data_IF_301153682506
#
_entry.id   IF_301153682506
#
_cell.length_a   1.000
_cell.length_b   1.000
_cell.length_c   1.000
_cell.angle_alpha   90.00
_cell.angle_beta   90.00
_cell.angle_gamma   90.00
#
_symmetry.space_group_name_H-M   'P 1'
#
loop_
_entity.id
_entity.type
_entity.pdbx_description
1 polymer ?
#
# COMPACT_ATOMS: atom_id res chain seq x y z
N UNK A 1 -71.82 21.31 -33.02
CA UNK A 1 -71.26 21.18 -31.53
C UNK A 1 -70.01 22.63 -31.31
N UNK A 2 -70.75 23.97 -31.39
CA UNK A 2 -69.77 25.29 -31.67
C UNK A 2 -70.25 26.00 -30.06
N UNK A 3 -69.88 26.95 -28.89
CA UNK A 3 -68.10 27.29 -28.82
C UNK A 3 -68.27 27.70 -27.31
N UNK A 4 -67.47 28.92 -27.46
CA UNK A 4 -66.97 29.16 -26.27
C UNK A 4 -65.81 28.98 -25.26
N UNK A 5 -64.38 29.56 -25.14
CA UNK A 5 -64.40 31.28 -24.63
C UNK A 5 -62.96 31.53 -25.24
N UNK A 6 -62.61 32.47 -25.95
CA UNK A 6 -60.99 32.97 -25.99
C UNK A 6 -60.67 33.34 -24.86
N UNK A 7 -59.53 33.01 -24.15
CA UNK A 7 -58.45 33.75 -22.88
C UNK A 7 -57.37 34.21 -23.85
N UNK A 8 -57.08 35.71 -24.37
CA UNK A 8 -55.84 36.10 -24.64
C UNK A 8 -54.57 35.56 -23.65
N UNK A 9 -53.92 35.13 -24.13
CA UNK A 9 -52.63 34.96 -23.31
C UNK A 9 -52.08 35.99 -23.20
N UNK A 10 -51.85 36.98 -21.84
CA UNK A 10 -51.43 37.80 -21.20
C UNK A 10 -50.44 37.70 -20.42
N UNK A 11 -49.28 37.12 -21.42
CA UNK A 11 -47.88 36.90 -20.67
C UNK A 11 -47.39 37.83 -22.23
N UNK A 12 -47.26 39.09 -22.30
CA UNK A 12 -45.86 39.87 -22.90
C UNK A 12 -44.61 39.36 -22.94
N UNK A 13 -44.26 38.76 -23.76
CA UNK A 13 -43.53 37.97 -24.24
C UNK A 13 -41.87 38.93 -24.01
N UNK A 14 -41.22 39.27 -23.01
CA UNK A 14 -39.75 39.47 -22.98
C UNK A 14 -39.07 39.12 -24.47
N UNK A 15 -38.27 40.16 -25.56
CA UNK A 15 -37.39 39.67 -25.96
C UNK A 15 -36.44 39.47 -25.88
N UNK A 16 -36.11 39.70 -24.75
CA UNK A 16 -34.05 39.47 -24.02
C UNK A 16 -34.33 38.95 -22.61
N UNK A 17 -34.67 37.54 -22.57
CA UNK A 17 -34.33 36.34 -22.05
C UNK A 17 -33.14 36.64 -21.53
N UNK A 18 -32.22 37.44 -20.69
CA UNK A 18 -30.80 37.19 -20.33
C UNK A 18 -30.61 35.95 -18.91
N UNK A 19 -30.09 34.67 -20.02
CA UNK A 19 -30.26 33.53 -19.17
C UNK A 19 -29.20 33.83 -18.01
N UNK A 20 -29.52 33.73 -16.53
CA UNK A 20 -29.01 33.64 -15.59
C UNK A 20 -27.99 32.73 -15.76
N UNK A 21 -26.73 32.84 -15.58
CA UNK A 21 -25.49 32.31 -15.61
C UNK A 21 -25.31 31.60 -14.30
N UNK A 22 -26.83 30.44 -13.76
CA UNK A 22 -26.90 29.62 -12.91
C UNK A 22 -26.87 28.22 -13.54
N UNK A 23 -25.84 28.09 -14.59
CA UNK A 23 -25.05 26.51 -14.54
C UNK A 23 -23.83 26.77 -13.74
N UNK A 24 -23.75 25.91 -12.68
CA UNK A 24 -22.61 26.21 -11.83
C UNK A 24 -21.04 25.98 -12.88
N UNK A 25 -20.62 26.93 -13.21
CA UNK A 25 -19.52 27.43 -13.64
C UNK A 25 -18.57 26.41 -12.95
N UNK A 26 -18.47 25.06 -13.52
CA UNK A 26 -17.17 24.41 -13.52
C UNK A 26 -16.40 24.42 -14.88
N UNK A 27 -15.31 25.70 -14.53
CA UNK A 27 -14.41 25.65 -15.34
C UNK A 27 -14.14 26.88 -16.02
N UNK A 28 -12.99 27.79 -16.20
CA UNK A 28 -12.77 28.61 -17.19
C UNK A 28 -12.44 27.54 -18.62
N UNK A 29 -13.25 28.11 -19.73
CA UNK A 29 -13.59 27.96 -20.70
C UNK A 29 -12.12 27.79 -21.97
N UNK A 30 -11.31 28.61 -20.98
CA UNK A 30 -9.55 28.44 -21.77
C UNK A 30 -8.82 27.54 -20.54
N UNK A 31 -9.18 27.06 -20.37
CA UNK A 31 -8.59 25.77 -19.22
C UNK A 31 -8.09 24.66 -20.27
N UNK A 32 -6.82 24.15 -20.89
CA UNK A 32 -6.22 23.34 -21.35
C UNK A 32 -6.09 21.98 -20.70
N UNK A 33 -6.90 22.02 -19.11
CA UNK A 33 -6.97 20.80 -18.70
C UNK A 33 -8.10 19.73 -18.57
N UNK A 34 -8.04 19.21 -19.86
CA UNK A 34 -9.24 18.22 -19.92
C UNK A 34 -8.69 17.13 -19.14
N UNK A 35 -9.36 17.02 -17.79
CA UNK A 35 -9.02 15.53 -16.67
C UNK A 35 -10.28 15.97 -15.55
N UNK A 36 -10.68 14.99 -15.16
CA UNK A 36 -11.59 14.71 -13.95
C UNK A 36 -11.14 15.58 -13.07
N UNK A 37 -11.82 16.16 -12.64
CA UNK A 37 -11.76 17.30 -11.48
C UNK A 37 -10.97 16.22 -10.25
N UNK A 38 -9.88 16.53 -9.38
CA UNK A 38 -9.47 16.05 -8.52
C UNK A 38 -10.27 16.13 -6.85
N UNK A 39 -10.57 15.15 -6.28
CA UNK A 39 -11.72 15.47 -5.17
C UNK A 39 -10.78 15.33 -3.73
N UNK A 40 -9.75 15.80 -3.85
CA UNK A 40 -8.69 15.89 -2.93
C UNK A 40 -7.63 16.84 -2.82
N UNK A 41 -6.90 17.02 -1.28
CA UNK A 41 -6.05 18.44 -0.97
C UNK A 41 -4.54 17.94 -2.08
N UNK A 42 -4.74 16.69 -2.39
CA UNK A 42 -3.43 16.17 -2.90
C UNK A 42 -3.20 16.72 -4.16
N UNK A 43 -2.32 15.88 -5.29
CA UNK A 43 -1.81 16.08 -6.65
C UNK A 43 -2.13 14.75 -7.66
N UNK A 44 -2.21 14.74 -8.71
CA UNK A 44 -1.63 13.38 -9.35
C UNK A 44 -3.27 12.96 -9.33
N UNK A 45 -4.45 13.39 -9.10
CA UNK A 45 -5.61 12.59 -9.74
C UNK A 45 -6.42 11.39 -8.65
N UNK A 46 -5.70 11.55 -7.76
CA UNK A 46 -5.95 10.50 -6.43
C UNK A 46 -7.07 11.11 -5.64
N UNK A 47 -7.61 10.76 -4.57
CA UNK A 47 -8.55 10.68 -3.85
C UNK A 47 -8.22 10.66 -2.78
N UNK A 48 -7.85 12.29 -1.96
CA UNK A 48 -6.98 12.51 -0.64
C UNK A 48 -5.94 13.37 -0.41
N UNK A 49 -5.00 13.70 0.68
CA UNK A 49 -4.18 14.43 0.52
C UNK A 49 -2.77 14.00 -0.19
N UNK A 50 -2.58 12.88 -0.58
CA UNK A 50 -1.49 12.54 -1.46
C UNK A 50 -0.86 12.60 -2.75
N UNK A 51 -0.34 12.21 -3.64
CA UNK A 51 0.40 12.51 -4.76
C UNK A 51 0.63 11.21 -5.83
N UNK A 52 -0.46 11.24 -6.60
CA UNK A 52 -0.59 9.98 -7.54
C UNK A 52 -1.93 10.07 -7.91
N UNK A 53 -2.57 9.02 -8.34
CA UNK A 53 -4.11 8.16 -8.58
C UNK A 53 -4.19 7.83 -7.34
N UNK A 54 -4.18 7.42 -6.42
CA UNK A 54 -4.07 6.93 -5.43
C UNK A 54 -5.13 7.33 -4.49
N UNK A 55 -5.98 6.45 -3.55
CA UNK A 55 -7.02 7.24 -2.03
C UNK A 55 -6.36 7.68 -1.00
N UNK A 56 -6.19 8.19 -0.33
CA UNK A 56 -4.88 8.60 0.92
C UNK A 56 -3.99 9.28 0.93
N UNK A 57 -3.43 9.47 2.14
CA UNK A 57 -2.57 10.54 2.38
C UNK A 57 -1.10 9.75 2.21
N UNK A 58 -0.56 9.88 0.73
CA UNK A 58 0.45 8.92 0.67
C UNK A 58 1.01 9.43 -0.84
N UNK A 59 2.21 9.00 -1.36
CA UNK A 59 2.50 8.62 -2.68
C UNK A 59 2.33 7.87 -3.70
N UNK A 60 1.37 7.65 -4.61
CA UNK A 60 0.67 6.64 -5.50
C UNK A 60 -0.54 6.21 -5.92
N UNK A 61 -0.78 5.16 -6.63
CA UNK A 61 -1.85 4.63 -6.95
C UNK A 61 -2.64 4.09 -6.02
N UNK A 62 -2.20 4.05 -4.80
CA UNK A 62 -3.01 2.67 -3.86
C UNK A 62 -3.83 3.75 -2.91
N UNK A 63 -5.09 2.59 -1.85
CA UNK A 63 -5.15 3.48 -1.15
C UNK A 63 -4.95 3.36 0.41
N UNK A 64 -4.50 4.49 0.70
CA UNK A 64 -4.36 4.31 1.86
C UNK A 64 -3.24 5.17 2.29
N UNK A 65 -2.65 5.17 3.57
CA UNK A 65 -1.33 6.04 4.01
C UNK A 65 -0.21 5.54 3.31
N UNK A 66 0.84 5.83 2.55
CA UNK A 66 1.59 5.20 1.75
C UNK A 66 2.89 5.43 0.59
N UNK A 67 3.50 4.68 -0.03
CA UNK A 67 4.10 5.21 -1.11
C UNK A 67 3.69 3.87 -1.97
N UNK A 68 3.64 4.20 -3.41
CA UNK A 68 2.99 3.27 -4.41
C UNK A 68 1.58 2.76 -4.73
N UNK A 69 1.67 1.47 -5.58
CA UNK A 69 0.13 1.06 -5.72
C UNK A 69 -0.47 0.29 -4.58
N UNK A 70 -0.26 0.42 -3.49
CA UNK A 70 -0.87 -0.37 -2.43
C UNK A 70 -1.88 0.25 -1.42
N UNK A 71 -2.87 -0.65 -0.69
CA UNK A 71 -3.41 -0.52 0.09
C UNK A 71 -3.03 0.89 1.79
N UNK A 72 -2.07 1.51 1.33
CA UNK A 72 -1.92 1.89 2.44
C UNK A 72 -1.35 1.51 3.60
N UNK A 73 0.12 1.32 3.74
CA UNK A 73 1.10 0.65 5.04
C UNK A 73 1.62 -0.80 4.95
N UNK A 74 1.38 -0.91 3.04
CA UNK A 74 1.71 -2.17 2.51
C UNK A 74 3.45 -2.07 1.98
N UNK A 75 4.20 -2.94 2.98
CA UNK A 75 5.11 -3.64 2.57
C UNK A 75 5.52 -3.83 1.55
N UNK A 76 7.12 -3.10 0.35
CA UNK A 76 6.85 -3.72 -1.10
C UNK A 76 7.24 -5.41 -0.95
N UNK A 77 6.65 -5.60 -1.85
CA UNK A 77 6.65 -7.70 -2.53
C UNK A 77 7.77 -7.62 -2.87
N UNK A 78 8.65 -8.50 -3.64
CA UNK A 78 9.60 -8.63 -3.97
C UNK A 78 9.18 -8.70 -5.50
N UNK A 79 9.49 -8.46 -6.33
CA UNK A 79 8.91 -8.36 -8.00
C UNK A 79 8.86 -6.98 -8.34
N UNK A 80 8.12 -7.05 -9.88
CA UNK A 80 7.99 -5.26 -10.07
C UNK A 80 9.34 -3.99 -9.78
N UNK A 81 10.68 -4.30 -10.33
CA UNK A 81 11.48 -3.73 -9.87
C UNK A 81 11.81 -3.66 -8.46
N UNK A 82 11.63 -4.65 -7.39
CA UNK A 82 11.70 -4.39 -5.96
C UNK A 82 12.76 -5.81 -6.09
N UNK A 83 14.62 -5.43 -5.82
CA UNK A 83 14.79 -6.48 -5.31
C UNK A 83 14.86 -7.33 -4.27
N UNK A 84 15.49 -8.93 -4.01
CA UNK A 84 15.20 -9.59 -3.10
C UNK A 84 16.02 -9.14 -1.81
N UNK A 85 15.91 -8.94 -0.51
CA UNK A 85 16.71 -8.31 0.53
C UNK A 85 17.55 -9.94 0.08
N UNK A 86 19.32 -9.74 0.24
CA UNK A 86 19.90 -10.94 0.50
C UNK A 86 20.49 -11.22 1.76
N UNK A 87 20.82 -12.15 2.65
CA UNK A 87 21.51 -12.25 4.47
C UNK A 87 22.87 -12.18 4.15
N UNK A 88 23.15 -11.20 4.91
CA UNK A 88 24.69 -11.22 4.75
C UNK A 88 25.19 -11.59 5.83
N UNK A 89 24.88 -11.70 6.98
CA UNK A 89 25.19 -12.41 8.20
C UNK A 89 23.92 -13.39 8.96
N UNK A 90 24.31 -14.29 8.84
CA UNK A 90 23.54 -15.31 9.25
C UNK A 90 24.11 -15.86 10.97
N UNK A 91 23.46 -15.98 12.00
CA UNK A 91 23.59 -16.81 13.10
C UNK A 91 22.63 -17.42 13.89
N UNK A 92 23.29 -18.40 13.55
CA UNK A 92 22.36 -19.77 14.22
C UNK A 92 21.67 -19.74 15.11
N UNK A 93 20.48 -20.15 15.20
CA UNK A 93 19.16 -20.50 16.06
C UNK A 93 19.35 -21.11 17.33
N UNK A 94 19.36 -20.59 18.74
CA UNK A 94 19.82 -21.09 19.90
C UNK A 94 18.18 -22.53 19.61
N UNK A 95 18.80 -23.72 20.04
CA UNK A 95 18.30 -25.18 20.48
C UNK A 95 16.96 -24.72 22.10
N UNK A 96 15.96 -25.41 21.74
CA UNK A 96 15.10 -25.42 23.18
C UNK A 96 16.13 -26.43 24.06
N UNK A 97 15.93 -26.51 25.06
CA UNK A 97 16.40 -27.56 26.14
C UNK A 97 15.50 -28.90 25.77
N UNK A 98 14.00 -28.79 25.08
CA UNK A 98 13.41 -30.09 24.68
C UNK A 98 13.45 -30.22 23.33
N UNK A 99 13.92 -29.53 22.64
CA UNK A 99 14.28 -29.86 20.80
C UNK A 99 15.37 -30.58 21.64
N UNK A 100 16.40 -30.28 21.62
CA UNK A 100 17.72 -30.45 22.18
C UNK A 100 17.79 -32.33 22.43
N UNK A 101 17.24 -32.74 23.68
CA UNK A 101 16.73 -33.56 24.59
C UNK A 101 16.13 -34.74 23.33
N UNK A 102 15.26 -34.29 22.60
CA UNK A 102 14.51 -34.65 21.33
C UNK A 102 15.42 -35.22 20.34
N UNK A 103 16.02 -34.31 19.97
CA UNK A 103 17.25 -34.49 18.48
C UNK A 103 16.64 -34.45 17.61
N UNK A 104 15.66 -33.29 18.07
CA UNK A 104 14.71 -32.37 16.63
C UNK A 104 15.12 -31.91 15.81
N UNK A 105 15.17 -31.92 14.90
CA UNK A 105 15.64 -31.40 13.28
C UNK A 105 14.61 -30.88 12.49
N UNK A 106 14.54 -29.78 11.58
CA UNK A 106 13.65 -29.63 10.94
C UNK A 106 14.22 -27.83 10.39
N UNK A 107 13.54 -27.33 9.27
CA UNK A 107 12.93 -25.53 9.14
C UNK A 107 11.93 -25.22 9.64
N UNK A 108 12.11 -24.19 10.47
CA UNK A 108 11.17 -23.02 10.50
C UNK A 108 10.66 -21.85 9.51
N UNK A 109 9.79 -21.77 8.93
CA UNK A 109 9.43 -20.91 8.13
C UNK A 109 8.59 -19.17 8.63
N UNK A 110 9.26 -18.23 8.62
CA UNK A 110 9.23 -17.21 9.26
C UNK A 110 8.90 -16.30 8.26
N UNK A 111 7.72 -14.87 7.84
CA UNK A 111 7.78 -13.99 7.75
C UNK A 111 8.06 -13.15 8.53
N UNK A 112 9.18 -12.06 7.87
CA UNK A 112 9.48 -10.91 8.11
C UNK A 112 9.38 -9.62 7.10
N UNK A 113 9.44 -8.42 7.67
CA UNK A 113 9.81 -7.46 7.22
C UNK A 113 11.38 -7.10 7.63
N UNK A 114 11.80 -7.12 6.19
CA UNK A 114 13.29 -6.14 5.66
C UNK A 114 13.46 -4.69 5.70
N UNK A 115 13.32 -3.75 6.72
CA UNK A 115 14.02 -2.76 6.66
C UNK A 115 14.91 -2.17 5.48
N UNK A 116 14.90 -0.66 5.91
CA UNK A 116 15.95 -0.28 4.31
C UNK A 116 17.56 0.01 5.20
N UNK A 117 17.31 -0.18 6.47
CA UNK A 117 18.44 -0.42 7.25
C UNK A 117 19.24 -2.31 7.21
N UNK A 118 18.07 -2.76 6.61
CA UNK A 118 18.73 -4.11 6.80
C UNK A 118 18.52 -5.28 7.98
N UNK A 119 17.39 -4.56 8.62
CA UNK A 119 17.22 -5.37 10.14
C UNK A 119 15.58 -6.11 9.81
N UNK A 120 15.61 -6.81 10.15
CA UNK A 120 14.00 -8.15 10.24
C UNK A 120 13.41 -7.74 11.00
N UNK A 121 11.89 -6.76 10.89
CA UNK A 121 11.03 -6.29 11.73
C UNK A 121 9.58 -7.07 11.14
N UNK A 122 8.91 -6.73 12.84
CA UNK A 122 7.67 -7.24 12.03
C UNK A 122 8.04 -9.12 12.04
N UNK A 123 8.30 -9.28 12.60
CA UNK A 123 8.64 -11.60 12.07
C UNK A 123 7.24 -12.44 12.69
N UNK A 124 6.71 -13.04 11.73
CA UNK A 124 5.42 -14.05 12.37
C UNK A 124 5.90 -15.43 11.66
N UNK A 125 5.42 -16.20 12.51
CA UNK A 125 5.58 -17.68 12.41
C UNK A 125 4.75 -17.56 11.04
N UNK A 126 4.99 -18.50 9.74
CA UNK A 126 4.11 -18.84 8.91
C UNK A 126 4.11 -20.77 8.86
N UNK A 127 5.73 -21.01 9.29
CA UNK A 127 5.28 -22.53 9.58
C UNK A 127 6.16 -23.02 10.52
N UNK A 128 5.95 -23.09 11.75
CA UNK A 128 6.22 -23.59 13.07
C UNK A 128 6.50 -24.97 12.57
N UNK A 129 7.59 -25.33 14.19
CA UNK A 129 8.13 -26.54 13.98
C UNK A 129 7.79 -27.48 15.36
N UNK A 130 7.13 -26.61 16.34
CA UNK A 130 6.66 -26.81 17.65
C UNK A 130 7.96 -27.07 18.78
N UNK A 131 7.81 -27.62 20.12
CA UNK A 131 8.29 -27.96 20.76
C UNK A 131 9.55 -26.54 21.54
N UNK A 132 9.21 -24.76 21.21
CA UNK A 132 9.58 -24.54 22.03
C UNK A 132 10.98 -23.94 20.79
N UNK A 133 10.93 -24.24 19.78
CA UNK A 133 11.57 -24.20 18.25
C UNK A 133 11.50 -22.55 17.77
N UNK A 134 9.82 -22.09 17.86
CA UNK A 134 9.16 -21.35 16.79
C UNK A 134 9.29 -20.16 17.86
N UNK A 135 9.66 -20.03 19.30
CA UNK A 135 10.28 -18.43 19.76
C UNK A 135 11.82 -18.30 19.50
N UNK A 136 12.32 -19.60 19.88
CA UNK A 136 13.80 -19.28 19.42
C UNK A 136 14.05 -18.84 17.99
N UNK A 137 13.09 -19.52 17.05
CA UNK A 137 13.47 -18.66 15.66
C UNK A 137 13.12 -17.55 15.27
N UNK A 138 12.02 -17.34 15.62
CA UNK A 138 11.51 -15.46 16.09
C UNK A 138 13.06 -14.80 16.31
N UNK A 139 13.69 -15.10 17.43
CA UNK A 139 14.69 -14.01 17.51
C UNK A 139 16.30 -14.55 17.02
N UNK A 140 16.22 -15.26 16.28
CA UNK A 140 17.11 -15.80 15.29
C UNK A 140 17.39 -14.56 14.36
N UNK A 141 16.70 -13.82 13.73
CA UNK A 141 16.16 -13.38 12.41
C UNK A 141 16.68 -11.84 12.62
N UNK A 142 16.54 -11.40 14.44
CA UNK A 142 16.50 -10.27 14.73
C UNK A 142 17.81 -10.20 15.17
N UNK A 143 18.81 -10.73 14.88
CA UNK A 143 20.32 -10.83 15.48
C UNK A 143 20.92 -11.33 14.13
N UNK A 144 20.16 -11.02 12.73
CA UNK A 144 20.73 -11.35 11.66
C UNK A 144 20.52 -10.11 11.00
N UNK A 145 21.61 -10.04 10.00
CA UNK A 145 21.81 -8.93 9.12
C UNK A 145 21.69 -9.43 7.73
N UNK A 146 20.34 -8.54 6.99
CA UNK A 146 19.95 -8.30 5.65
C UNK A 146 20.90 -7.37 4.84
N UNK A 147 21.05 -7.55 3.39
CA UNK A 147 21.16 -6.47 2.62
C UNK A 147 19.39 -5.58 2.43
N UNK A 148 19.36 -4.31 2.13
CA UNK A 148 17.86 -4.38 2.20
C UNK A 148 17.28 -4.31 0.49
N UNK A 149 16.32 -4.77 0.33
CA UNK A 149 15.50 -4.24 -0.76
C UNK A 149 15.68 -3.53 -1.73
N UNK A 150 16.10 -3.20 -2.88
CA UNK A 150 16.33 -1.72 -3.65
C UNK A 150 15.04 -2.37 -4.84
N UNK A 151 14.39 -0.36 -4.38
CA UNK A 151 13.17 -0.44 -5.98
C UNK A 151 14.29 0.75 -6.16
N UNK A 152 14.46 1.11 -7.61
CA UNK A 152 14.79 2.13 -8.12
C UNK A 152 15.84 2.68 -7.85
N UNK A 153 17.02 1.93 -7.24
CA UNK A 153 18.18 2.22 -6.50
C UNK A 153 18.14 2.73 -4.91
N UNK A 154 16.74 2.75 -4.65
CA UNK A 154 16.31 3.44 -3.43
C UNK A 154 16.16 2.13 -2.54
N UNK A 155 16.65 2.02 -1.16
CA UNK A 155 16.25 0.73 -0.18
C UNK A 155 14.79 1.48 0.26
N UNK A 156 14.03 0.02 -0.15
CA UNK A 156 12.93 0.00 0.76
C UNK A 156 12.33 -0.82 1.38
N UNK A 157 11.69 -1.46 2.27
CA UNK A 157 11.25 -1.69 3.65
C UNK A 157 10.34 -3.28 2.81
N UNK A 158 10.70 -4.33 2.74
CA UNK A 158 9.80 -5.34 1.79
C UNK A 158 9.53 -6.52 2.81
N UNK A 159 8.39 -7.48 2.53
CA UNK A 159 8.20 -8.69 3.14
C UNK A 159 9.01 -9.90 2.44
N UNK A 160 9.57 -10.04 3.47
CA UNK A 160 10.53 -11.38 3.09
C UNK A 160 10.29 -12.75 3.79
N UNK A 161 10.47 -13.63 3.44
CA UNK A 161 10.13 -15.24 3.55
C UNK A 161 11.68 -15.81 3.75
N UNK A 162 11.75 -15.99 6.10
CA UNK A 162 13.17 -16.02 6.53
C UNK A 162 12.83 -17.70 6.85
N UNK A 163 13.84 -18.54 6.27
CA UNK A 163 13.96 -19.88 6.74
C UNK A 163 15.17 -20.39 7.54
N UNK A 164 14.44 -20.77 8.98
CA UNK A 164 15.53 -20.62 9.88
C UNK A 164 15.27 -22.24 10.49
N UNK A 165 16.55 -22.86 9.84
CA UNK A 165 17.35 -24.22 10.11
C UNK A 165 17.86 -24.57 11.71
N UNK A 166 17.14 -25.42 11.95
CA UNK A 166 17.46 -26.21 13.33
C UNK A 166 18.11 -27.60 13.01
N UNK A 167 19.61 -27.83 13.16
CA UNK A 167 20.57 -28.66 12.91
C UNK A 167 21.35 -28.93 13.99
N UNK A 168 21.20 -30.22 14.43
CA UNK A 168 22.61 -30.95 15.74
C UNK A 168 22.92 -31.43 14.94
N UNK A 169 24.65 -30.89 15.26
CA UNK A 169 25.81 -31.83 15.17
C UNK A 169 26.22 -32.37 15.97
#
# INVERSE_FOLDING_TARGET
NNPKLAVEPTITMQPNIKIASNLPNLGDPKSTVVGPASNGVGSGGGIGAGVGGGVGIGSGTGFGNGHGGNTGGGVFRVGNGVSAPEVIKQVDPEFSDEARKAKYQGVVVLSAIVDQSGHATNIHVTRGLGMGLDEKAIEAPKKWVFKPAQKDGHPVAVLSSVEVNFRLY
#
